data_IF_416483469913
#
_entry.id   IF_416483469913
#
_cell.length_a   1.000
_cell.length_b   1.000
_cell.length_c   1.000
_cell.angle_alpha   90.00
_cell.angle_beta   90.00
_cell.angle_gamma   90.00
#
_symmetry.space_group_name_H-M   'P 1'
#
loop_
_entity.id
_entity.type
_entity.pdbx_description
1 polymer ?
#
# COMPACT_ATOMS: atom_id res chain seq x y z
N UNK A 1 28.36 0.61 17.36
CA UNK A 1 27.72 -0.85 16.32
C UNK A 1 26.42 -0.46 15.77
N UNK A 2 26.37 -0.23 14.44
CA UNK A 2 25.69 0.03 13.42
C UNK A 2 24.12 -0.33 13.48
N UNK A 3 23.38 0.57 14.15
CA UNK A 3 21.63 0.50 14.34
C UNK A 3 20.77 0.08 12.73
N UNK A 4 21.36 -0.67 12.45
CA UNK A 4 20.72 -1.00 10.90
C UNK A 4 19.34 -1.54 11.23
N UNK A 5 19.10 -2.14 12.01
CA UNK A 5 18.11 -3.07 11.88
C UNK A 5 16.69 -2.51 12.64
N UNK A 6 16.93 -1.48 13.73
CA UNK A 6 15.51 -1.01 14.02
C UNK A 6 16.01 0.08 14.46
N UNK A 7 16.29 1.28 14.31
CA UNK A 7 16.08 2.50 15.12
C UNK A 7 14.75 2.80 15.63
N UNK A 8 14.70 3.50 17.03
CA UNK A 8 13.34 3.22 18.06
C UNK A 8 12.83 4.59 17.40
N UNK A 9 12.52 5.08 16.42
CA UNK A 9 12.25 6.70 15.53
C UNK A 9 10.87 6.79 14.13
N UNK A 10 9.22 6.34 15.21
CA UNK A 10 8.14 6.68 14.08
C UNK A 10 8.52 7.49 13.19
N UNK A 11 8.77 7.56 11.86
CA UNK A 11 9.54 8.58 11.40
C UNK A 11 8.48 9.26 10.50
N UNK A 12 7.33 8.17 9.44
CA UNK A 12 6.73 8.80 8.53
C UNK A 12 5.58 7.46 8.53
N UNK A 13 4.86 6.93 9.57
CA UNK A 13 3.86 5.77 9.53
C UNK A 13 3.84 4.84 10.86
N UNK A 14 2.63 4.21 10.89
CA UNK A 14 2.50 3.38 12.42
C UNK A 14 3.41 1.89 12.45
N UNK A 15 4.13 1.81 11.57
CA UNK A 15 5.02 1.20 11.07
C UNK A 15 6.24 0.73 10.11
N UNK A 16 7.46 0.53 9.73
CA UNK A 16 7.91 0.15 8.65
C UNK A 16 7.11 0.30 7.37
N UNK A 17 7.01 1.15 5.86
CA UNK A 17 6.64 0.77 4.50
C UNK A 17 6.81 -0.97 4.37
N UNK A 18 8.43 -1.02 4.60
CA UNK A 18 8.80 -2.46 4.28
C UNK A 18 8.35 -3.39 4.63
N UNK A 19 8.29 -3.34 6.26
CA UNK A 19 6.88 -4.62 7.11
C UNK A 19 5.62 -5.06 6.49
N UNK A 20 5.27 -4.31 5.77
CA UNK A 20 3.89 -4.79 4.79
C UNK A 20 4.38 -5.06 3.52
N UNK A 21 5.28 -3.82 2.53
CA UNK A 21 4.79 -4.22 1.70
C UNK A 21 6.20 -5.56 1.10
N UNK A 22 6.76 -6.03 1.87
CA UNK A 22 7.37 -7.35 1.88
C UNK A 22 6.63 -8.80 2.20
N UNK A 23 5.32 -7.99 2.26
CA UNK A 23 5.00 -9.47 2.70
C UNK A 23 3.86 -9.81 0.94
N UNK A 24 4.14 -8.82 0.19
CA UNK A 24 3.92 -8.86 -1.07
C UNK A 24 4.74 -9.37 -2.31
N UNK A 25 3.96 -9.89 -3.33
CA UNK A 25 4.71 -9.86 -4.63
C UNK A 25 5.44 -8.37 -5.04
N UNK A 26 6.36 -8.56 -6.07
CA UNK A 26 6.67 -7.26 -6.25
C UNK A 26 6.05 -6.37 -6.91
N UNK A 27 4.98 -6.63 -7.47
CA UNK A 27 4.10 -5.68 -8.28
C UNK A 27 3.15 -4.64 -7.09
N UNK A 28 2.74 -5.58 -6.57
CA UNK A 28 1.65 -5.35 -5.17
C UNK A 28 2.71 -4.58 -4.18
N UNK A 29 3.85 -5.41 -3.72
CA UNK A 29 5.13 -4.49 -2.80
C UNK A 29 5.35 -3.05 -3.61
N UNK A 30 5.29 -2.84 -4.33
CA UNK A 30 5.85 -1.69 -5.23
C UNK A 30 4.40 -0.70 -4.88
N UNK A 31 2.95 -0.91 -5.64
CA UNK A 31 1.50 -0.46 -5.45
C UNK A 31 1.85 0.61 -4.21
N UNK A 32 1.63 -0.59 -2.87
CA UNK A 32 1.66 -0.34 -1.60
C UNK A 32 2.99 0.89 -1.28
N UNK A 33 4.35 0.79 -1.63
CA UNK A 33 5.48 1.61 -1.61
C UNK A 33 4.82 3.44 -1.87
N UNK A 34 4.30 3.09 -3.10
CA UNK A 34 3.80 4.25 -3.56
C UNK A 34 2.80 5.28 -3.27
N UNK A 35 1.78 4.13 -3.01
CA UNK A 35 0.81 4.55 -2.04
C UNK A 35 1.20 5.15 -0.37
N UNK A 36 1.89 4.23 0.37
CA UNK A 36 1.87 5.19 1.53
C UNK A 36 2.91 6.40 1.32
N UNK A 37 3.97 6.76 0.09
CA UNK A 37 5.05 7.68 -0.02
C UNK A 37 4.27 8.94 -0.60
N UNK A 38 3.10 9.04 -1.19
CA UNK A 38 2.77 9.85 -1.85
C UNK A 38 2.55 11.77 -1.31
N UNK A 39 2.51 11.27 -0.42
CA UNK A 39 2.12 12.24 0.50
C UNK A 39 3.34 13.00 1.52
N UNK A 40 4.63 11.97 1.45
CA UNK A 40 5.50 12.65 1.63
C UNK A 40 6.41 12.64 0.88
N UNK A 41 7.13 12.85 -0.50
CA UNK A 41 7.45 13.32 -1.44
C UNK A 41 7.25 14.23 -2.47
N UNK A 42 6.27 15.21 -2.01
CA UNK A 42 5.97 16.12 -2.90
C UNK A 42 5.65 15.99 -4.17
N UNK A 43 5.30 14.97 -4.79
CA UNK A 43 5.08 14.55 -6.64
C UNK A 43 3.88 13.62 -5.98
N UNK A 44 3.13 14.04 -5.24
CA UNK A 44 1.81 12.97 -5.08
C UNK A 44 0.91 12.07 -5.89
N UNK A 45 0.41 13.12 -7.04
CA UNK A 45 0.23 12.24 -8.66
C UNK A 45 1.05 11.34 -9.07
N UNK A 46 2.48 12.01 -9.08
CA UNK A 46 3.17 10.92 -10.10
C UNK A 46 3.67 9.70 -9.22
N UNK A 47 3.65 9.43 -8.11
CA UNK A 47 3.83 8.28 -7.27
C UNK A 47 2.35 7.52 -7.09
N UNK A 48 0.86 8.16 -7.17
CA UNK A 48 0.04 7.08 -7.35
C UNK A 48 -0.27 6.60 -8.97
N UNK A 49 -0.15 7.51 -9.86
CA UNK A 49 0.00 7.10 -11.16
C UNK A 49 0.96 5.95 -11.02
N UNK A 50 2.52 6.01 -10.34
CA UNK A 50 3.38 4.99 -10.73
C UNK A 50 2.50 3.34 -9.91
N UNK A 51 1.96 3.60 -8.57
CA UNK A 51 1.36 2.46 -7.56
C UNK A 51 -0.25 1.87 -8.86
N UNK A 52 -0.95 2.72 -9.53
CA UNK A 52 -1.74 2.33 -10.72
C UNK A 52 -1.21 1.69 -11.73
N UNK A 53 0.23 1.73 -12.34
CA UNK A 53 0.86 0.77 -13.21
C UNK A 53 1.42 -0.26 -12.85
N UNK A 54 1.90 -0.42 -11.26
CA UNK A 54 1.83 -1.90 -10.85
C UNK A 54 0.85 -2.61 -10.63
N UNK A 55 -0.46 -2.13 -10.40
CA UNK A 55 -2.02 -2.88 -10.03
C UNK A 55 -2.30 -3.24 -10.84
N UNK A 56 -2.50 -2.67 -12.42
CA UNK A 56 -2.30 -2.55 -13.45
C UNK A 56 -1.67 -3.97 -13.84
N UNK A 57 -0.38 -4.11 -13.61
CA UNK A 57 0.23 -5.40 -14.23
C UNK A 57 0.16 -6.41 -13.18
N UNK A 58 -0.30 -6.64 -12.26
CA UNK A 58 -0.45 -7.23 -11.07
C UNK A 58 -1.96 -8.42 -11.61
N UNK A 59 -2.76 -7.57 -12.24
CA UNK A 59 -4.18 -7.90 -12.93
C UNK A 59 -3.79 -8.71 -14.67
N UNK A 60 -2.68 -8.09 -15.21
CA UNK A 60 -2.16 -9.06 -16.21
C UNK A 60 -1.43 -10.05 -15.80
N UNK A 61 -0.67 -10.47 -14.99
CA UNK A 61 0.10 -11.42 -14.65
C UNK A 61 -0.51 -12.55 -13.84
N UNK A 62 -1.55 -12.09 -12.96
CA UNK A 62 -2.59 -13.31 -12.30
C UNK A 62 -3.60 -13.60 -13.36
N UNK A 63 -4.13 -13.53 -13.94
CA UNK A 63 -5.10 -13.97 -14.92
C UNK A 63 -6.34 -14.47 -14.37
N UNK A 64 -7.16 -13.23 -13.65
CA UNK A 64 -8.34 -13.56 -12.52
C UNK A 64 -7.79 -13.08 -11.31
N UNK A 65 -7.74 -11.69 -10.41
CA UNK A 65 -8.29 -11.69 -9.64
C UNK A 65 -7.66 -11.69 -8.10
N UNK A 66 -6.67 -12.29 -8.00
CA UNK A 66 -6.02 -12.83 -6.86
C UNK A 66 -4.90 -11.73 -6.77
N UNK A 67 -5.19 -11.10 -6.09
CA UNK A 67 -3.58 -10.30 -5.12
C UNK A 67 -2.81 -10.88 -4.44
N UNK A 68 -2.21 -12.11 -4.91
CA UNK A 68 -1.76 -13.08 -3.74
C UNK A 68 -0.73 -12.22 -2.72
N UNK A 69 -0.98 -12.09 -1.59
CA UNK A 69 0.21 -11.66 -0.35
C UNK A 69 0.73 -12.97 -0.20
N UNK A 70 2.00 -13.13 -0.01
CA UNK A 70 3.26 -14.45 0.58
C UNK A 70 2.19 -15.00 1.75
N UNK A 71 1.71 -14.01 2.67
CA UNK A 71 0.66 -14.47 3.73
C UNK A 71 -0.29 -15.90 3.57
N UNK A 72 -0.40 -16.55 2.96
CA UNK A 72 -0.99 -17.54 1.98
C UNK A 72 -0.07 -18.56 2.61
N UNK A 73 1.02 -18.53 2.55
CA UNK A 73 1.77 -19.69 2.90
C UNK A 73 2.71 -19.67 4.44
N UNK A 74 2.08 -18.52 5.14
CA UNK A 74 2.28 -18.65 6.70
C UNK A 74 0.95 -19.23 7.70
N UNK A 75 1.25 -20.57 8.39
CA UNK A 75 0.72 -20.87 9.31
C UNK A 75 0.34 -20.21 9.86
N UNK A 76 -1.70 -19.97 10.43
CA UNK A 76 -1.71 -19.77 11.89
C UNK A 76 -0.95 -18.36 12.57
N UNK A 77 -1.17 -17.18 11.83
CA UNK A 77 -0.60 -16.22 12.65
C UNK A 77 -0.42 -15.20 11.91
N UNK A 78 -0.09 -15.49 10.51
CA UNK A 78 0.16 -14.18 9.28
C UNK A 78 -1.12 -13.09 8.91
N UNK A 79 -1.94 -14.21 8.76
CA UNK A 79 -3.30 -12.81 8.80
C UNK A 79 -3.59 -12.20 9.79
N UNK A 80 -3.57 -12.72 11.12
CA UNK A 80 -3.89 -11.63 12.04
C UNK A 80 -3.03 -10.94 12.43
N UNK A 81 -1.74 -10.86 12.14
CA UNK A 81 -0.53 -9.66 11.71
C UNK A 81 -0.58 -8.48 10.51
N UNK A 82 -1.17 -8.97 9.60
CA UNK A 82 -1.56 -8.45 8.36
C UNK A 82 -2.82 -7.81 8.60
N UNK A 83 -3.97 -8.18 8.98
CA UNK A 83 -5.27 -7.30 9.19
C UNK A 83 -4.75 -6.46 10.81
N UNK A 84 -4.38 -6.81 11.02
CA UNK A 84 -3.95 -5.68 12.38
C UNK A 84 -3.21 -4.51 11.82
N UNK A 85 -2.01 -4.92 10.64
CA UNK A 85 -1.68 -3.84 9.95
C UNK A 85 -2.55 -3.13 9.07
N UNK A 86 -2.89 -3.84 8.70
CA UNK A 86 -4.14 -2.66 7.60
C UNK A 86 -5.18 -2.10 8.66
N UNK A 87 -5.66 -2.83 10.07
CA UNK A 87 -6.27 -1.60 10.20
C UNK A 87 -5.95 -0.49 10.86
N UNK A 88 -4.51 -0.40 11.46
CA UNK A 88 -3.49 0.78 11.78
C UNK A 88 -3.60 2.02 10.62
N UNK A 89 -3.47 1.38 9.64
CA UNK A 89 -3.42 2.28 8.60
C UNK A 89 -4.50 2.80 8.27
N UNK A 90 -5.97 2.16 8.22
CA UNK A 90 -7.22 2.70 7.91
C UNK A 90 -7.69 3.33 9.32
N UNK A 91 -7.43 3.12 10.31
CA UNK A 91 -8.15 3.86 11.78
C UNK A 91 -6.95 5.04 11.37
N UNK A 92 -6.07 5.04 11.23
CA UNK A 92 -5.14 6.20 11.28
C UNK A 92 -5.20 7.14 9.80
N UNK A 93 -5.61 6.79 9.04
CA UNK A 93 -6.13 7.49 7.85
C UNK A 93 -4.66 7.47 7.24
N UNK A 94 -3.85 6.58 6.66
CA UNK A 94 -2.85 6.99 6.38
C UNK A 94 -2.94 7.21 5.22
N UNK A 95 -2.21 8.15 5.10
CA UNK A 95 -1.97 9.16 3.56
C UNK A 95 -2.87 9.25 2.71
N UNK A 96 -4.19 9.29 3.31
CA UNK A 96 -5.96 9.61 3.26
C UNK A 96 -6.22 8.14 2.38
N UNK A 97 -5.64 7.45 2.41
CA UNK A 97 -5.90 5.88 1.66
C UNK A 97 -6.65 5.10 1.77
N UNK A 98 -7.31 5.39 3.11
CA UNK A 98 -8.29 4.12 3.39
C UNK A 98 -8.76 3.91 2.54
N UNK A 99 -9.66 3.78 2.18
CA UNK A 99 -9.99 3.22 0.95
C UNK A 99 -9.74 1.93 0.13
N UNK A 100 -8.06 2.56 -0.19
CA UNK A 100 -7.14 1.61 -0.30
C UNK A 100 -6.70 0.50 0.42
N UNK A 101 -6.48 0.81 1.89
CA UNK A 101 -6.02 -0.31 2.68
C UNK A 101 -6.85 -1.44 3.08
N UNK A 102 -8.43 -0.67 3.22
CA UNK A 102 -9.37 -1.83 2.87
C UNK A 102 -9.57 -2.59 1.93
N UNK A 103 -9.60 -2.13 0.77
CA UNK A 103 -9.62 -2.79 -0.55
C UNK A 103 -8.44 -4.24 -0.66
N UNK A 104 -7.21 -3.78 0.14
CA UNK A 104 -6.65 -4.19 -0.16
C UNK A 104 -6.18 -5.94 1.06
N UNK A 105 -6.91 -5.56 2.28
CA UNK A 105 -7.64 -6.69 3.06
C UNK A 105 -8.34 -7.20 2.74
N UNK A 106 -9.48 -6.53 2.26
CA UNK A 106 -10.47 -7.52 1.32
C UNK A 106 -10.15 -8.17 0.27
N UNK A 107 -8.66 -8.17 0.15
CA UNK A 107 -7.77 -9.24 -1.03
C UNK A 107 -8.62 -8.43 -2.50
N UNK A 108 -9.51 -6.99 -2.62
CA UNK A 108 -9.83 -6.66 -3.78
C UNK A 108 -8.88 -5.73 -4.60
N UNK A 109 -8.67 -6.65 -6.15
CA UNK A 109 -7.27 -5.89 -6.36
C UNK A 109 -8.23 -4.33 -7.58
N UNK A 110 -9.53 -4.98 -7.55
CA UNK A 110 -10.38 -3.67 -8.37
C UNK A 110 -10.90 -2.76 -7.89
N UNK A 111 -10.73 -2.66 -6.25
CA UNK A 111 -11.04 -1.52 -5.09
C UNK A 111 -10.04 -0.69 -4.91
N UNK A 112 -8.87 -1.78 -5.03
CA UNK A 112 -7.34 -0.83 -4.81
C UNK A 112 -7.01 -0.12 -5.58
N UNK A 113 -7.51 -0.70 -6.87
CA UNK A 113 -7.49 0.28 -7.98
C UNK A 113 -7.76 1.38 -8.26
N UNK A 114 -9.57 1.37 -8.06
CA UNK A 114 -10.59 2.05 -7.96
C UNK A 114 -10.16 3.34 -6.70
N UNK A 115 -9.47 2.78 -5.71
CA UNK A 115 -9.14 3.67 -4.34
C UNK A 115 -7.65 4.58 -4.79
N UNK A 116 -6.95 4.12 -5.61
CA UNK A 116 -5.59 4.77 -6.35
C UNK A 116 -6.27 5.87 -7.22
N UNK A 117 -7.22 5.58 -8.30
CA UNK A 117 -7.89 6.50 -9.06
C UNK A 117 -8.31 7.66 -8.46
N UNK A 118 -9.16 6.89 -7.44
CA UNK A 118 -9.95 8.99 -6.55
C UNK A 118 -9.29 9.75 -6.12
N UNK A 119 -7.87 8.38 -5.28
CA UNK A 119 -6.42 9.36 -4.82
C UNK A 119 -5.63 10.12 -5.82
N UNK A 120 -5.87 10.03 -6.90
CA UNK A 120 -5.17 10.74 -7.82
C UNK A 120 -5.98 11.93 -8.32
N UNK A 121 -7.76 11.98 -8.47
CA UNK A 121 -8.74 12.61 -8.80
C UNK A 121 -8.13 13.77 -7.56
N UNK A 122 -8.35 13.55 -6.56
CA UNK A 122 -8.38 14.20 -5.17
C UNK A 122 -6.95 15.12 -5.21
N UNK A 123 -5.71 14.57 -5.28
CA UNK A 123 -4.84 14.99 -5.33
C UNK A 123 -4.32 16.45 -6.81
N UNK A 124 -4.99 15.94 -7.98
CA UNK A 124 -4.74 16.82 -8.92
C UNK A 124 -6.29 18.01 -9.04
N UNK A 125 -7.11 17.90 -7.83
CA UNK A 125 -7.66 19.04 -7.32
C UNK A 125 -7.05 20.12 -6.58
N UNK A 126 -6.10 19.46 -5.92
CA UNK A 126 -5.38 20.06 -4.99
C UNK A 126 -4.14 20.83 -5.33
N UNK A 127 -3.83 20.42 -6.39
CA UNK A 127 -2.31 21.60 -7.01
C UNK A 127 -3.05 22.78 -8.23
N UNK A 128 -2.43 23.86 -7.32
CA UNK A 128 -2.84 25.41 -7.91
C UNK A 128 -2.20 25.08 -9.15
N UNK A 129 -3.02 26.14 -10.14
CA UNK A 129 -2.37 26.22 -11.72
C UNK A 129 -1.64 26.80 -11.79
#
# INVERSE_FOLDING_TARGET
MSDINHPQHYGQGPFECIELSGLYDFCMGNAIKYVWRHKLKGQPVKDLRKALWYLNHTKGEHGLGEATAMVTWIPLGGCARLADMLDQLTEANWADATPFWKALEDNDLAGCITAVEQLIRAEERTTPS
#
